data_IF_974394924465
#
_entry.id   IF_974394924465
#
_cell.length_a   1.000
_cell.length_b   1.000
_cell.length_c   1.000
_cell.angle_alpha   90.00
_cell.angle_beta   90.00
_cell.angle_gamma   90.00
#
_symmetry.space_group_name_H-M   'P 1'
#
loop_
_entity.id
_entity.type
_entity.pdbx_description
1 polymer ?
#
# COMPACT_ATOMS: atom_id res chain seq x y z
N UNK A 1 -16.15 7.66 12.47
CA UNK A 1 -15.62 7.45 11.32
C UNK A 1 -14.42 8.05 11.18
N UNK A 2 -13.69 8.06 9.77
CA UNK A 2 -12.33 7.33 9.72
C UNK A 2 -11.66 9.03 10.17
N UNK A 3 -12.63 10.31 9.71
CA UNK A 3 -11.65 11.21 9.46
C UNK A 3 -12.52 12.53 9.85
N UNK A 4 -13.60 12.48 10.60
CA UNK A 4 -14.64 13.33 11.40
C UNK A 4 -15.47 14.41 10.38
N UNK A 5 -15.33 14.22 9.02
CA UNK A 5 -16.03 15.06 8.03
C UNK A 5 -17.25 14.58 7.83
N UNK A 6 -18.20 15.85 7.75
CA UNK A 6 -19.76 15.67 7.12
C UNK A 6 -19.84 15.25 6.46
N UNK A 7 -19.39 14.61 5.39
CA UNK A 7 -19.46 14.05 4.03
C UNK A 7 -17.99 12.91 3.95
N UNK A 8 -18.35 12.13 3.83
CA UNK A 8 -17.79 10.53 3.92
C UNK A 8 -17.84 10.67 2.31
N UNK A 9 -16.92 10.46 1.40
CA UNK A 9 -17.01 10.37 -0.31
C UNK A 9 -15.66 9.33 -0.04
N UNK A 10 -15.89 8.17 -1.35
CA UNK A 10 -14.76 7.43 -1.30
C UNK A 10 -13.42 8.71 -1.75
N UNK A 11 -13.32 9.55 -2.73
CA UNK A 11 -12.20 10.24 -2.94
C UNK A 11 -11.53 11.07 -1.29
N UNK A 12 -12.98 11.68 -0.19
CA UNK A 12 -12.51 11.88 0.99
C UNK A 12 -11.82 10.38 1.76
N UNK A 13 -12.45 9.79 2.16
CA UNK A 13 -11.83 8.70 2.79
C UNK A 13 -10.49 7.95 2.12
N UNK A 14 -9.95 7.83 0.92
CA UNK A 14 -8.68 7.46 0.95
C UNK A 14 -8.20 8.29 0.31
N UNK A 15 -8.03 9.93 -0.11
CA UNK A 15 -6.84 10.39 -0.91
C UNK A 15 -6.96 11.80 0.30
N UNK A 16 -8.10 12.46 0.62
CA UNK A 16 -7.91 13.74 1.25
C UNK A 16 -8.26 13.94 2.69
N UNK A 17 -8.70 12.97 3.45
CA UNK A 17 -8.16 12.26 4.97
C UNK A 17 -6.87 12.30 5.41
N UNK A 18 -6.59 12.72 6.67
CA UNK A 18 -5.21 13.29 7.00
C UNK A 18 -5.00 11.82 7.04
N UNK A 19 -5.55 10.77 8.06
CA UNK A 19 -5.10 9.57 8.13
C UNK A 19 -4.81 8.70 7.16
N UNK A 20 -5.24 8.55 6.29
CA UNK A 20 -5.56 8.00 4.96
C UNK A 20 -4.15 8.47 3.96
N UNK A 21 -3.98 9.46 4.38
CA UNK A 21 -3.14 10.54 3.51
C UNK A 21 -1.44 10.09 4.14
N UNK A 22 -1.32 10.18 5.38
CA UNK A 22 -0.18 9.69 6.34
C UNK A 22 0.53 8.35 5.81
N UNK A 23 -0.69 6.95 5.62
CA UNK A 23 -0.38 5.79 4.93
C UNK A 23 -0.15 5.73 3.64
N UNK A 24 -0.87 6.48 2.64
CA UNK A 24 -0.54 6.79 1.12
C UNK A 24 1.01 7.13 0.86
N UNK A 25 1.38 8.02 1.88
CA UNK A 25 2.37 8.86 1.48
C UNK A 25 4.11 7.75 1.70
N UNK A 26 3.73 7.25 3.01
CA UNK A 26 4.74 6.12 3.40
C UNK A 26 4.66 4.72 2.39
N UNK A 27 3.39 4.34 2.30
CA UNK A 27 3.98 3.70 1.00
C UNK A 27 4.39 3.86 -0.45
N UNK A 28 3.79 5.17 -0.53
CA UNK A 28 4.28 5.89 -2.03
C UNK A 28 6.02 5.57 -1.76
N UNK A 29 6.25 6.28 -0.90
CA UNK A 29 7.99 5.95 -0.31
C UNK A 29 8.17 4.67 -0.53
N UNK A 30 7.51 4.06 0.16
CA UNK A 30 8.20 2.30 -0.02
C UNK A 30 8.16 1.19 -1.06
N UNK A 31 7.06 2.10 -1.79
CA UNK A 31 7.16 1.45 -3.68
C UNK A 31 8.33 2.73 -4.48
N UNK A 32 8.61 3.32 -3.90
CA UNK A 32 9.45 4.36 -4.80
C UNK A 32 8.65 5.30 -5.79
N UNK A 33 7.54 5.50 -5.84
CA UNK A 33 6.69 6.32 -6.38
C UNK A 33 5.97 7.73 -5.96
N UNK A 34 5.80 8.45 -6.85
CA UNK A 34 5.52 9.70 -6.41
C UNK A 34 4.11 9.69 -5.72
N UNK A 35 3.42 10.41 -4.34
CA UNK A 35 2.39 10.34 -3.96
C UNK A 35 1.35 10.61 -4.58
N UNK A 36 0.13 9.47 -4.60
CA UNK A 36 -0.87 9.72 -5.19
C UNK A 36 -2.25 10.24 -4.43
N UNK A 37 -2.64 11.45 -5.23
CA UNK A 37 -3.82 11.91 -4.26
C UNK A 37 -4.83 11.52 -5.16
N UNK A 38 -5.47 11.17 -6.00
CA UNK A 38 -7.18 10.59 -6.90
C UNK A 38 -6.72 9.21 -7.46
N UNK A 39 -7.96 9.11 -7.60
CA UNK A 39 -8.07 8.01 -8.43
C UNK A 39 -7.42 8.01 -9.44
N UNK A 40 -7.70 8.70 -10.19
CA UNK A 40 -7.37 9.15 -11.90
C UNK A 40 -5.94 8.59 -11.65
N UNK A 41 -4.94 9.53 -10.44
CA UNK A 41 -3.69 9.34 -10.81
C UNK A 41 -3.18 7.74 -10.59
N UNK A 42 -3.71 7.10 -9.58
CA UNK A 42 -3.45 6.00 -9.31
C UNK A 42 -3.46 5.11 -10.76
N UNK A 43 -5.18 5.38 -11.18
CA UNK A 43 -5.13 4.61 -12.48
C UNK A 43 -3.90 4.40 -13.69
N UNK A 44 -3.83 6.11 -13.74
CA UNK A 44 -2.92 6.51 -14.59
C UNK A 44 -1.45 6.13 -14.37
N UNK A 45 -1.00 5.59 -13.17
CA UNK A 45 -0.31 5.24 -12.71
C UNK A 45 0.17 3.56 -13.52
N UNK A 46 -0.91 2.80 -12.57
CA UNK A 46 -1.18 1.87 -13.16
C UNK A 46 -0.88 1.28 -14.77
N UNK A 47 -1.57 2.22 -15.94
CA UNK A 47 -1.94 2.20 -17.12
C UNK A 47 -0.46 2.71 -17.59
N UNK A 48 0.53 3.61 -17.20
CA UNK A 48 1.72 3.61 -18.08
C UNK A 48 3.21 2.48 -16.86
N UNK A 49 2.96 2.21 -16.32
CA UNK A 49 3.94 1.70 -15.19
C UNK A 49 3.62 0.25 -15.00
N UNK A 50 3.03 -0.02 -14.74
CA UNK A 50 2.12 -1.65 -14.57
C UNK A 50 2.35 -2.44 -15.95
N UNK A 51 2.45 -2.45 -16.99
CA UNK A 51 2.15 -2.98 -18.22
C UNK A 51 3.18 -4.50 -18.57
N UNK A 52 4.12 -4.84 -17.75
CA UNK A 52 4.90 -5.40 -17.77
C UNK A 52 5.21 -6.97 -17.25
N UNK A 53 5.66 -7.87 -16.87
CA UNK A 53 5.88 -8.83 -15.66
C UNK A 53 6.72 -8.99 -14.87
N UNK A 54 7.18 -7.59 -14.45
CA UNK A 54 8.03 -7.11 -13.82
C UNK A 54 7.79 -7.22 -11.99
N UNK A 55 8.60 -7.63 -11.24
CA UNK A 55 8.52 -8.25 -10.09
C UNK A 55 7.88 -6.84 -9.40
N UNK A 56 8.48 -5.52 -9.76
CA UNK A 56 7.98 -4.19 -9.05
C UNK A 56 6.84 -3.93 -9.77
N UNK A 57 6.39 -4.56 -10.67
CA UNK A 57 4.83 -4.48 -11.00
C UNK A 57 4.10 -5.05 -10.05
N UNK A 58 4.36 -5.81 -9.41
CA UNK A 58 3.35 -6.93 -8.83
C UNK A 58 3.77 -6.35 -7.30
N UNK A 59 5.04 -6.04 -6.79
CA UNK A 59 5.05 -5.03 -5.51
C UNK A 59 3.88 -3.45 -5.67
N UNK A 60 3.58 -3.35 -6.34
CA UNK A 60 3.53 -1.94 -6.50
C UNK A 60 1.75 -2.29 -6.86
N UNK A 61 0.87 -3.38 -7.47
CA UNK A 61 -0.38 -3.57 -7.10
C UNK A 61 -0.61 -4.12 -5.55
N UNK A 62 0.12 -4.89 -5.49
CA UNK A 62 -0.12 -5.62 -3.91
C UNK A 62 0.21 -4.26 -2.84
N UNK A 63 0.94 -3.82 -2.74
CA UNK A 63 0.74 -2.40 -2.04
C UNK A 63 -0.15 -1.32 -2.15
N UNK A 64 -0.43 -1.31 -3.13
CA UNK A 64 -2.31 -0.32 -3.49
C UNK A 64 -3.14 -1.23 -3.27
N UNK A 65 -3.10 -2.30 -3.40
CA UNK A 65 -4.87 -2.98 -2.98
C UNK A 65 -5.04 -3.50 -1.83
N UNK A 66 -3.74 -3.36 -1.06
CA UNK A 66 -3.58 -3.45 0.51
C UNK A 66 -3.58 -2.36 1.25
N UNK A 67 -3.11 -1.09 0.60
CA UNK A 67 -3.08 0.02 1.43
C UNK A 67 -5.20 0.21 0.97
N UNK A 68 -5.64 0.05 -0.21
CA UNK A 68 -6.94 0.81 -0.06
C UNK A 68 -7.77 -0.40 0.62
N UNK A 69 -7.76 -1.93 0.84
CA UNK A 69 -8.18 -2.60 1.56
C UNK A 69 -8.35 -2.04 2.97
N UNK A 70 -6.68 -2.23 3.12
CA UNK A 70 -6.60 -1.57 5.05
C UNK A 70 -7.43 -0.47 5.56
N UNK A 71 -7.53 0.82 4.71
CA UNK A 71 -7.83 1.47 4.94
C UNK A 71 -9.24 1.66 5.24
N UNK A 72 -10.37 0.81 3.95
CA UNK A 72 -11.69 0.56 3.90
C UNK A 72 -12.02 -0.33 5.29
N UNK A 73 -11.13 -1.33 5.72
CA UNK A 73 -11.24 -2.42 6.60
C UNK A 73 -11.17 -1.74 7.99
N UNK A 74 -10.54 -0.69 7.95
CA UNK A 74 -9.96 0.29 9.35
C UNK A 74 -11.36 1.19 9.76
N UNK A 75 -11.87 1.96 8.83
CA UNK A 75 -12.86 2.73 8.21
C UNK A 75 -14.38 1.53 8.97
N UNK A 76 -14.53 0.94 8.66
CA UNK A 76 -15.13 -0.09 9.27
C UNK A 76 -15.19 -0.53 10.57
N UNK A 77 -13.94 -0.94 10.50
CA UNK A 77 -14.06 -1.49 12.42
C UNK A 77 -14.03 0.28 13.62
N UNK A 78 -13.83 1.20 12.86
CA UNK A 78 -13.81 2.07 13.61
C UNK A 78 -15.47 2.50 13.96
N UNK A 79 -16.19 2.43 12.71
CA UNK A 79 -17.59 2.92 12.81
C UNK A 79 -18.69 1.57 13.34
N UNK A 80 -18.19 0.03 13.32
CA UNK A 80 -19.21 -1.05 13.75
C UNK A 80 -18.25 -1.41 15.03
N UNK A 81 -17.17 -1.50 15.40
CA UNK A 81 -16.34 -1.70 16.63
C UNK A 81 -16.16 -0.76 17.12
N UNK A 82 -16.07 0.49 17.14
CA UNK A 82 -15.48 1.52 17.97
C UNK A 82 -13.65 0.85 17.96
N UNK A 83 -13.27 0.62 16.93
CA UNK A 83 -11.47 -0.12 17.08
C UNK A 83 -11.38 0.79 16.55
N UNK A 84 -10.19 2.02 17.03
CA UNK A 84 -9.32 2.49 16.31
C UNK A 84 -7.72 2.40 16.64
N UNK A 85 -7.14 1.91 15.35
CA UNK A 85 -5.69 1.78 15.23
C UNK A 85 -5.38 2.79 14.99
N UNK A 86 -3.71 3.51 14.88
CA UNK A 86 -2.92 4.12 14.46
C UNK A 86 -2.62 3.89 13.05
N UNK A 87 -1.92 4.62 12.34
CA UNK A 87 -1.75 4.79 11.03
C UNK A 87 -0.52 3.62 10.96
N UNK A 88 0.60 3.66 11.80
CA UNK A 88 1.45 2.88 12.02
C UNK A 88 0.98 1.56 12.35
N UNK A 89 0.55 1.09 13.16
CA UNK A 89 -0.41 -0.53 13.11
C UNK A 89 -0.84 -0.62 11.75
N UNK A 90 -1.54 -0.04 10.98
CA UNK A 90 -2.28 -0.33 9.51
C UNK A 90 -1.24 -0.44 8.79
N UNK A 91 -0.11 0.40 8.59
CA UNK A 91 1.52 0.31 7.72
C UNK A 91 2.05 -0.92 7.55
N UNK A 92 1.69 -1.10 9.32
CA UNK A 92 2.47 -2.67 9.61
C UNK A 92 2.05 -4.28 9.35
N UNK A 93 0.61 -3.58 9.23
CA UNK A 93 -0.48 -4.71 8.55
C UNK A 93 -0.36 -4.87 6.91
N UNK A 94 -0.23 -3.71 6.27
CA UNK A 94 0.52 -3.68 4.90
C UNK A 94 1.38 -4.23 4.37
N UNK A 95 2.44 -3.87 5.10
CA UNK A 95 3.74 -4.83 4.62
C UNK A 95 3.63 -6.12 5.19
N UNK A 96 3.61 -6.37 5.87
CA UNK A 96 3.42 -7.96 6.31
C UNK A 96 2.41 -8.39 5.24
N UNK A 97 1.07 -8.10 4.88
CA UNK A 97 0.42 -8.95 4.11
C UNK A 97 1.36 -8.64 2.37
N UNK A 98 1.97 -7.72 2.30
CA UNK A 98 2.30 -7.60 0.95
C UNK A 98 3.80 -7.92 0.74
N UNK A 99 4.27 -8.37 1.72
CA UNK A 99 5.74 -9.21 2.20
C UNK A 99 5.44 -10.58 1.91
N UNK A 100 4.62 -11.33 2.50
CA UNK A 100 3.74 -12.21 2.34
C UNK A 100 3.32 -12.78 1.22
N UNK A 101 2.60 -12.16 1.01
CA UNK A 101 2.22 -12.57 -0.58
C UNK A 101 3.30 -12.32 -1.68
N UNK A 102 4.52 -11.07 -1.71
CA UNK A 102 5.68 -11.51 -2.63
C UNK A 102 6.35 -12.75 -2.40
N UNK A 103 6.70 -13.05 -0.91
CA UNK A 103 6.82 -14.45 -0.95
C UNK A 103 6.60 -15.32 -1.21
N UNK A 104 5.55 -15.39 -1.58
CA UNK A 104 4.05 -16.78 -1.95
C UNK A 104 4.07 -16.62 -3.41
N UNK A 105 4.21 -15.38 -4.34
CA UNK A 105 3.79 -15.28 -5.84
C UNK A 105 5.38 -15.23 -6.63
N UNK A 106 5.90 -14.76 -5.91
CA UNK A 106 7.43 -14.09 -6.63
C UNK A 106 8.78 -14.41 -5.70
N UNK A 107 8.45 -15.31 -4.92
CA UNK A 107 10.28 -15.69 -4.34
C UNK A 107 10.83 -15.84 -5.03
N UNK A 108 11.06 -16.86 -6.45
CA UNK A 108 11.71 -16.74 -7.08
C UNK A 108 12.89 -15.53 -8.25
N UNK A 109 11.76 -14.65 -8.05
CA UNK A 109 12.18 -13.62 -8.57
C UNK A 109 12.61 -12.30 -7.64
N UNK A 110 12.46 -12.47 -6.25
CA UNK A 110 12.93 -11.25 -5.19
C UNK A 110 14.14 -10.68 -5.81
N UNK A 111 15.08 -11.73 -5.88
CA UNK A 111 16.38 -11.02 -6.12
C UNK A 111 16.48 -10.40 -7.33
N UNK A 112 15.30 -10.12 -8.04
CA UNK A 112 15.87 -9.14 -9.31
C UNK A 112 14.97 -7.60 -8.94
N UNK A 113 14.55 -7.68 -7.63
CA UNK A 113 14.61 -6.11 -7.01
C UNK A 113 15.10 -5.21 -6.84
N UNK A 114 15.72 -4.00 -6.92
CA UNK A 114 16.78 -3.16 -6.46
C UNK A 114 16.83 -3.42 -4.84
N UNK A 115 18.06 -3.52 -4.31
CA UNK A 115 18.63 -3.70 -2.94
C UNK A 115 17.38 -2.81 -1.78
N UNK A 116 17.83 -1.75 -2.07
CA UNK A 116 16.65 -0.54 -1.56
C UNK A 116 15.38 -0.33 -1.16
N UNK A 117 14.34 -1.15 -2.16
CA UNK A 117 13.44 -2.13 -1.91
C UNK A 117 13.25 -2.83 -1.18
N UNK A 118 14.22 -4.06 -1.91
CA UNK A 118 14.41 -4.94 -0.47
C UNK A 118 14.32 -5.42 0.61
N UNK A 119 15.13 -3.80 0.92
CA UNK A 119 15.30 -3.65 2.27
C UNK A 119 13.78 -3.12 2.85
N UNK A 120 13.22 -2.38 2.42
CA UNK A 120 12.36 -1.65 2.80
C UNK A 120 11.25 -2.60 3.30
N UNK A 121 11.17 -3.91 2.07
CA UNK A 121 10.22 -4.71 2.01
C UNK A 121 10.10 -5.82 2.90
N UNK A 122 11.55 -5.75 3.51
CA UNK A 122 12.43 -6.89 4.81
C UNK A 122 12.45 -8.26 3.33
N UNK A 123 12.70 -7.93 2.40
CA UNK A 123 12.98 -9.03 1.18
C UNK A 123 14.27 -9.37 1.04
N UNK A 124 15.47 -8.84 1.60
CA UNK A 124 16.73 -8.77 1.11
C UNK A 124 17.45 -10.34 1.63
N UNK A 125 16.95 -10.88 2.17
CA UNK A 125 17.30 -12.82 2.47
C UNK A 125 16.81 -13.80 1.49
N UNK A 126 16.18 -13.09 0.56
CA UNK A 126 16.18 -13.31 -0.59
C UNK A 126 16.75 -13.00 -1.70
N UNK A 127 17.39 -11.95 -1.74
CA UNK A 127 18.21 -11.38 -2.71
C UNK A 127 19.87 -11.75 -2.87
N UNK A 128 19.77 -12.07 -1.80
CA UNK A 128 21.46 -12.77 -1.02
C UNK A 128 21.49 -13.83 -1.32
N UNK A 129 21.47 -14.90 -2.15
CA UNK A 129 21.67 -16.53 -2.72
C UNK A 129 21.49 -16.56 -4.12
#
# INVERSE_FOLDING_TARGET
MLCNNTLETSKNLFFKCNYANTIWRQISTMINIPFVDSWQDLLHWMGKRVRRKYLLSILIKLSWNATIYNIWMERNKRVHLQLFRSESTILHEIQFEVRARMLEFARPRCSSLPMAIAIQWGLETVVTN
#
